data_IF_733936181059
#
_entry.id   IF_733936181059
#
_cell.length_a   1.000
_cell.length_b   1.000
_cell.length_c   1.000
_cell.angle_alpha   90.00
_cell.angle_beta   90.00
_cell.angle_gamma   90.00
#
_symmetry.space_group_name_H-M   'P 1'
#
loop_
_entity.id
_entity.type
_entity.pdbx_description
1 polymer ?
#
# COMPACT_ATOMS: atom_id res chain seq x y z
N UNK A 1 -11.53 12.67 -19.83
CA UNK A 1 -10.34 13.18 -20.65
C UNK A 1 -9.91 14.28 -19.85
N UNK A 2 -10.73 15.54 -20.03
CA UNK A 2 -10.91 17.20 -19.54
C UNK A 2 -10.07 17.04 -18.11
N UNK A 3 -10.40 15.81 -17.65
CA UNK A 3 -9.44 16.66 -15.80
C UNK A 3 -7.62 16.03 -15.54
N UNK A 4 -7.26 15.27 -17.18
CA UNK A 4 -5.93 15.10 -17.10
C UNK A 4 -5.04 15.75 -16.22
N UNK A 5 -4.94 17.02 -16.56
CA UNK A 5 -3.85 18.08 -16.20
C UNK A 5 -4.31 18.36 -14.52
N UNK A 6 -5.58 18.60 -14.13
CA UNK A 6 -5.86 18.42 -12.43
C UNK A 6 -5.06 17.04 -11.74
N UNK A 7 -5.53 16.34 -12.03
CA UNK A 7 -5.18 14.51 -12.12
C UNK A 7 -3.41 14.33 -11.62
N UNK A 8 -2.87 14.80 -13.28
CA UNK A 8 -1.41 14.70 -13.05
C UNK A 8 -1.03 15.90 -11.75
N UNK A 9 -1.35 16.75 -11.94
CA UNK A 9 -0.69 17.88 -10.87
C UNK A 9 -1.00 16.99 -9.38
N UNK A 10 -2.35 16.91 -9.31
CA UNK A 10 -2.53 15.97 -7.89
C UNK A 10 -1.58 15.09 -7.82
N UNK A 11 -1.21 14.02 -8.42
CA UNK A 11 -0.05 12.97 -8.28
C UNK A 11 1.48 13.53 -8.17
N UNK A 12 1.82 14.34 -9.26
CA UNK A 12 2.92 15.11 -8.97
C UNK A 12 3.06 15.74 -7.23
N UNK A 13 1.95 16.47 -6.66
CA UNK A 13 1.75 17.21 -5.60
C UNK A 13 2.10 16.15 -4.54
N UNK A 14 1.11 14.83 -4.32
CA UNK A 14 2.03 13.81 -3.69
C UNK A 14 2.77 12.88 -3.99
N UNK A 15 3.69 13.19 -4.66
CA UNK A 15 4.79 12.65 -4.94
C UNK A 15 6.69 13.53 -5.32
N UNK A 16 6.56 14.60 -4.28
CA UNK A 16 7.78 15.67 -4.58
C UNK A 16 7.25 15.95 -6.07
N UNK A 17 6.83 16.23 -6.93
CA UNK A 17 6.87 16.67 -8.19
C UNK A 17 7.00 15.92 -9.49
N UNK A 18 7.00 14.33 -9.48
CA UNK A 18 7.32 13.35 -9.94
C UNK A 18 6.41 12.76 -10.32
N UNK A 19 5.71 11.85 -10.85
CA UNK A 19 4.45 10.94 -11.54
C UNK A 19 4.55 9.90 -10.49
N UNK A 20 6.17 9.61 -10.34
CA UNK A 20 6.48 8.10 -9.75
C UNK A 20 7.68 8.19 -8.74
N UNK A 21 7.45 7.57 -7.68
CA UNK A 21 8.73 7.73 -6.78
C UNK A 21 9.11 5.96 -6.88
N UNK A 22 10.27 5.64 -6.99
CA UNK A 22 11.32 4.33 -7.11
C UNK A 22 12.24 3.82 -5.70
N UNK A 23 11.71 5.03 -4.92
CA UNK A 23 12.76 4.57 -3.57
C UNK A 23 11.61 3.82 -2.74
N UNK A 24 12.57 2.96 -1.95
CA UNK A 24 11.58 1.78 -0.97
C UNK A 24 11.28 2.95 0.02
N UNK A 25 9.83 2.13 1.02
CA UNK A 25 9.41 3.22 1.71
C UNK A 25 8.76 4.29 1.43
N UNK A 26 9.13 4.92 -0.04
CA UNK A 26 8.41 6.27 -0.71
C UNK A 26 7.21 5.67 -1.99
N UNK A 27 7.95 4.41 -2.41
CA UNK A 27 6.99 4.34 -3.80
C UNK A 27 5.78 3.89 -3.00
N UNK A 28 4.99 3.73 -4.09
CA UNK A 28 3.39 3.76 -3.72
C UNK A 28 2.80 4.58 -2.49
N UNK A 29 3.57 5.21 -2.12
CA UNK A 29 3.10 5.85 -0.93
C UNK A 29 3.06 7.87 -1.08
N UNK A 30 1.63 8.16 -1.05
CA UNK A 30 1.62 9.92 -1.26
C UNK A 30 1.86 10.62 0.26
N UNK A 31 2.72 11.54 0.01
CA UNK A 31 2.94 12.71 1.06
C UNK A 31 1.80 13.83 0.63
N UNK A 32 2.19 15.07 2.12
CA UNK A 32 1.30 16.03 1.86
C UNK A 32 -0.13 15.73 2.73
N UNK A 33 -0.89 17.22 2.52
CA UNK A 33 -2.32 16.91 3.28
C UNK A 33 -3.05 16.20 2.15
N UNK A 34 -3.06 15.84 0.71
CA UNK A 34 -4.02 15.48 0.46
C UNK A 34 -3.90 13.94 0.29
N UNK A 35 -2.65 13.77 0.48
CA UNK A 35 -3.12 12.13 0.37
C UNK A 35 -2.63 12.00 2.17
N UNK A 36 -2.93 12.96 3.13
CA UNK A 36 -3.63 12.56 4.56
C UNK A 36 -4.86 12.67 4.61
N UNK A 37 -5.61 13.47 3.86
CA UNK A 37 -6.83 13.44 3.57
C UNK A 37 -7.76 12.28 2.91
N UNK A 38 -6.85 11.77 1.70
CA UNK A 38 -7.41 10.36 1.37
C UNK A 38 -7.08 9.37 2.42
N UNK A 39 -6.14 9.55 2.92
CA UNK A 39 -6.01 8.16 4.02
C UNK A 39 -6.86 8.33 5.50
N UNK A 40 -7.58 9.61 5.84
CA UNK A 40 -8.46 9.80 7.09
C UNK A 40 -10.25 9.72 6.63
N UNK A 41 -10.48 9.55 4.91
CA UNK A 41 -11.73 8.73 4.35
C UNK A 41 -11.36 7.40 4.48
N UNK A 42 -10.15 7.14 4.19
CA UNK A 42 -9.81 5.19 3.78
C UNK A 42 -10.31 4.59 5.19
N UNK A 43 -9.66 4.92 6.22
CA UNK A 43 -9.64 4.74 7.39
C UNK A 43 -11.04 4.56 8.50
N UNK A 44 -11.60 5.97 8.17
CA UNK A 44 -12.77 6.04 8.34
C UNK A 44 -13.98 4.99 7.63
N UNK A 45 -14.52 4.61 6.58
CA UNK A 45 -14.62 3.84 5.99
C UNK A 45 -14.49 2.64 6.03
N UNK A 46 -13.25 1.80 6.46
CA UNK A 46 -12.78 0.98 6.28
C UNK A 46 -13.38 0.31 7.63
N UNK A 47 -12.92 1.30 9.22
CA UNK A 47 -13.99 0.70 10.35
C UNK A 47 -15.64 0.77 10.14
N UNK A 48 -16.13 1.84 9.09
CA UNK A 48 -17.43 1.50 8.80
C UNK A 48 -18.14 0.24 8.16
N UNK A 49 -16.92 -0.14 7.59
CA UNK A 49 -17.54 -1.31 6.84
C UNK A 49 -16.86 -2.74 7.23
N UNK A 50 -16.84 -2.97 8.87
CA UNK A 50 -15.84 -3.90 8.96
C UNK A 50 -14.56 -4.31 8.74
N UNK A 51 -13.60 -3.70 8.19
CA UNK A 51 -12.44 -3.94 7.44
C UNK A 51 -11.44 -2.98 7.94
N UNK A 52 -12.26 -2.46 9.27
CA UNK A 52 -11.11 -1.68 10.41
C UNK A 52 -9.90 -2.55 11.23
N UNK A 53 -10.76 -3.97 11.61
CA UNK A 53 -9.76 -4.88 11.80
C UNK A 53 -8.64 -5.32 11.38
N UNK A 54 -7.41 -5.18 11.90
CA UNK A 54 -6.05 -5.63 11.42
C UNK A 54 -5.94 -6.64 10.84
N UNK A 55 -5.26 -7.34 9.85
CA UNK A 55 -4.94 -8.34 9.95
C UNK A 55 -4.87 -9.38 9.98
N UNK A 56 -5.44 -10.20 10.29
CA UNK A 56 -5.51 -11.49 11.70
C UNK A 56 -4.07 -11.95 11.64
N UNK A 57 -3.58 -12.91 13.08
CA UNK A 57 -2.61 -13.38 13.39
C UNK A 57 -1.95 -14.40 12.30
N UNK A 58 -1.01 -14.05 11.81
CA UNK A 58 0.07 -14.54 10.73
C UNK A 58 0.29 -16.06 11.34
N UNK A 59 -0.22 -17.31 10.21
CA UNK A 59 0.15 -18.48 10.91
C UNK A 59 1.41 -18.85 10.25
N UNK A 60 2.27 -20.13 10.79
CA UNK A 60 3.38 -20.63 10.21
C UNK A 60 2.83 -21.86 10.11
N UNK A 61 1.95 -22.58 10.64
CA UNK A 61 1.31 -23.89 11.26
C UNK A 61 1.51 -24.93 9.87
N UNK A 62 1.16 -24.27 8.78
CA UNK A 62 0.89 -24.67 7.36
C UNK A 62 2.26 -24.88 6.46
N UNK A 63 3.06 -24.00 7.12
CA UNK A 63 4.39 -24.04 5.77
C UNK A 63 5.29 -25.02 6.42
N UNK A 64 5.59 -26.01 5.34
CA UNK A 64 6.45 -26.82 5.31
C UNK A 64 8.18 -26.33 5.08
N UNK A 65 8.72 -26.66 6.79
CA UNK A 65 10.09 -26.15 6.98
C UNK A 65 11.15 -27.04 6.21
N UNK A 66 11.62 -26.61 4.95
CA UNK A 66 12.92 -27.00 4.30
C UNK A 66 14.22 -26.96 4.96
N UNK A 67 14.57 -27.92 5.35
CA UNK A 67 16.09 -27.80 6.07
C UNK A 67 16.90 -27.86 5.05
N UNK A 68 17.96 -26.74 5.41
CA UNK A 68 19.25 -26.91 4.48
C UNK A 68 19.74 -28.22 4.28
N UNK A 69 19.62 -28.75 3.02
CA UNK A 69 20.44 -29.76 2.66
C UNK A 69 19.69 -30.62 1.16
N UNK A 70 18.20 -31.13 1.32
CA UNK A 70 17.65 -31.68 0.27
C UNK A 70 16.31 -30.74 0.10
N UNK A 71 16.33 -30.48 -0.57
CA UNK A 71 14.58 -30.18 -1.13
C UNK A 71 13.88 -31.84 -1.70
N UNK A 72 12.36 -31.47 -1.34
CA UNK A 72 11.40 -32.48 -1.39
C UNK A 72 11.61 -32.66 -2.93
N UNK A 73 12.01 -34.17 -3.01
CA UNK A 73 11.47 -34.68 -4.29
C UNK A 73 10.09 -35.44 -4.09
N UNK A 74 9.14 -34.79 -4.48
CA UNK A 74 7.75 -35.05 -4.72
C UNK A 74 7.02 -35.33 -3.58
#
# INVERSE_FOLDING_TARGET
PDRREKVLARIRETHGGALNNTVPRERLHGRGVHAAQVRQIFKATARRVGLGAGPPELKTEHFRRVIPGQGELF
#
